data_IF_074556504153
#
_entry.id   IF_074556504153
#
_cell.length_a   1.000
_cell.length_b   1.000
_cell.length_c   1.000
_cell.angle_alpha   90.00
_cell.angle_beta   90.00
_cell.angle_gamma   90.00
#
_symmetry.space_group_name_H-M   'P 1'
#
loop_
_entity.id
_entity.type
_entity.pdbx_description
1 polymer ?
#
# COMPACT_ATOMS: atom_id res chain seq x y z
N UNK A 1 46.85 44.33 -9.72
CA UNK A 1 46.73 43.01 -9.16
C UNK A 1 45.89 42.55 -10.30
N UNK A 2 46.78 42.15 -11.44
CA UNK A 2 46.56 40.85 -12.52
C UNK A 2 45.90 39.49 -12.31
N UNK A 3 44.18 39.50 -12.38
CA UNK A 3 44.08 38.14 -12.09
C UNK A 3 43.94 37.21 -13.67
N UNK A 4 45.42 36.08 -13.39
CA UNK A 4 45.65 35.83 -14.88
C UNK A 4 44.49 34.83 -15.00
N UNK A 5 43.78 34.95 -16.11
CA UNK A 5 42.48 34.28 -16.88
C UNK A 5 42.50 33.06 -16.91
N UNK A 6 43.64 32.62 -17.07
CA UNK A 6 44.02 30.98 -17.26
C UNK A 6 43.74 30.36 -15.74
N UNK A 7 43.95 31.08 -14.61
CA UNK A 7 42.92 30.41 -13.42
C UNK A 7 41.92 30.21 -13.22
N UNK A 8 41.32 31.60 -13.66
CA UNK A 8 40.08 31.55 -13.07
C UNK A 8 39.39 30.60 -14.07
N UNK A 9 39.54 30.43 -15.30
CA UNK A 9 38.88 29.35 -16.15
C UNK A 9 39.28 27.80 -15.76
N UNK A 10 40.75 27.52 -14.99
CA UNK A 10 40.69 26.45 -14.17
C UNK A 10 39.93 26.41 -12.75
N UNK A 11 39.60 27.56 -12.17
CA UNK A 11 38.74 27.52 -11.22
C UNK A 11 37.43 27.34 -11.12
N UNK A 12 36.72 27.60 -12.32
CA UNK A 12 35.51 27.40 -13.01
C UNK A 12 35.20 26.32 -13.27
N UNK A 13 36.15 25.71 -13.88
CA UNK A 13 36.41 23.83 -14.33
C UNK A 13 36.15 23.17 -13.41
N UNK A 14 36.93 23.33 -12.09
CA UNK A 14 36.91 22.83 -11.00
C UNK A 14 35.55 22.68 -10.34
N UNK A 15 35.22 24.00 -10.62
CA UNK A 15 33.60 24.38 -9.42
C UNK A 15 32.51 23.17 -10.27
N UNK A 16 32.62 23.51 -11.78
CA UNK A 16 31.61 22.50 -12.25
C UNK A 16 31.91 20.86 -12.50
N UNK A 17 33.06 20.33 -11.92
CA UNK A 17 33.21 18.99 -11.73
C UNK A 17 32.77 18.82 -10.84
N UNK A 18 32.85 19.53 -9.90
CA UNK A 18 32.29 19.12 -8.45
C UNK A 18 30.83 19.34 -7.99
N UNK A 19 30.18 20.36 -8.55
CA UNK A 19 28.63 20.39 -9.11
C UNK A 19 27.58 19.20 -9.47
N UNK A 20 28.71 18.31 -10.13
CA UNK A 20 27.81 17.05 -10.07
C UNK A 20 27.75 16.56 -9.19
N UNK A 21 27.25 16.59 -8.31
CA UNK A 21 26.58 15.76 -7.32
C UNK A 21 26.25 14.47 -7.76
N UNK A 22 26.31 13.32 -7.55
CA UNK A 22 25.76 12.14 -8.09
C UNK A 22 24.94 11.82 -6.91
N UNK A 23 23.60 11.70 -7.47
CA UNK A 23 22.20 11.64 -7.05
C UNK A 23 22.31 10.21 -6.17
N UNK A 24 22.54 10.11 -4.79
CA UNK A 24 22.46 9.17 -3.44
C UNK A 24 21.02 8.42 -4.30
N UNK A 25 21.27 7.58 -4.44
CA UNK A 25 20.26 5.76 -4.29
C UNK A 25 19.86 5.00 -3.63
N UNK A 26 18.64 5.08 -2.71
CA UNK A 26 18.83 4.44 -1.81
C UNK A 26 18.10 3.22 -2.35
N UNK A 27 17.92 1.85 -2.33
CA UNK A 27 17.90 0.78 -2.29
C UNK A 27 17.01 -0.38 -1.57
N UNK A 28 15.40 -0.39 -1.40
CA UNK A 28 14.98 -0.39 0.13
C UNK A 28 14.50 -2.52 -0.61
N UNK A 29 14.83 -3.30 0.16
CA UNK A 29 14.46 -4.71 -0.14
C UNK A 29 12.94 -4.56 0.57
N UNK A 30 12.55 -5.30 -0.56
CA UNK A 30 10.90 -5.69 -0.31
C UNK A 30 9.98 -6.70 0.54
N UNK A 31 8.77 -6.19 1.28
CA UNK A 31 8.27 -7.20 1.89
C UNK A 31 7.83 -8.39 1.05
N UNK A 32 8.09 -9.80 1.85
CA UNK A 32 7.91 -10.61 1.29
C UNK A 32 7.16 -12.03 1.81
N UNK A 33 6.89 -12.96 1.12
CA UNK A 33 6.35 -14.46 1.98
C UNK A 33 4.77 -13.88 1.82
N UNK A 34 4.27 -12.82 0.87
CA UNK A 34 2.74 -12.69 0.82
C UNK A 34 2.58 -14.00 0.53
N UNK A 35 1.16 -13.98 1.06
CA UNK A 35 0.37 -15.55 0.75
C UNK A 35 -0.52 -14.87 -0.15
N UNK A 36 -0.36 -14.90 -1.66
CA UNK A 36 -1.95 -14.64 -2.62
C UNK A 36 -3.07 -15.26 -2.38
N UNK A 37 -3.78 -14.09 -1.99
CA UNK A 37 -5.03 -15.17 -1.99
C UNK A 37 -6.71 -14.38 -3.19
N UNK A 38 -6.44 -14.93 -4.36
CA UNK A 38 -7.21 -14.58 -4.96
C UNK A 38 -8.77 -14.95 -5.15
N UNK A 39 -9.54 -15.26 -4.53
CA UNK A 39 -10.50 -16.02 -3.99
C UNK A 39 -11.39 -15.64 -2.78
N UNK A 40 -12.68 -16.03 -3.19
CA UNK A 40 -13.69 -15.88 -1.68
C UNK A 40 -13.22 -16.86 -1.14
N UNK A 41 -12.66 -16.30 0.50
CA UNK A 41 -12.27 -17.22 1.37
C UNK A 41 -13.73 -17.31 2.53
N UNK A 42 -13.06 -18.42 3.51
CA UNK A 42 -13.45 -18.55 4.72
C UNK A 42 -13.41 -17.33 5.66
N UNK A 43 -13.91 -17.33 6.72
CA UNK A 43 -13.42 -16.25 7.57
C UNK A 43 -12.70 -16.90 8.69
N UNK A 44 -12.21 -17.98 8.46
CA UNK A 44 -10.57 -17.98 9.34
C UNK A 44 -9.03 -17.68 8.65
N UNK A 45 -9.51 -17.87 7.11
CA UNK A 45 -8.21 -17.30 6.17
C UNK A 45 -8.85 -15.95 5.76
N UNK A 46 -9.47 -15.23 5.69
CA UNK A 46 -10.48 -14.13 5.39
C UNK A 46 -9.56 -13.20 5.73
N UNK A 47 -7.90 -12.57 5.74
CA UNK A 47 -7.06 -11.77 5.83
C UNK A 47 -6.22 -11.94 4.96
N UNK A 48 -4.85 -10.68 4.83
CA UNK A 48 -3.63 -10.57 4.15
C UNK A 48 -2.43 -10.77 5.54
N UNK A 49 -1.70 -11.42 4.84
CA UNK A 49 -0.51 -12.10 5.50
C UNK A 49 0.77 -11.92 4.60
N UNK A 50 2.48 -11.09 5.17
CA UNK A 50 2.94 -11.17 4.83
C UNK A 50 4.05 -10.97 5.65
N UNK A 51 5.68 -10.70 5.08
CA UNK A 51 6.49 -10.53 6.14
C UNK A 51 7.37 -9.49 5.85
N UNK A 52 7.85 -8.83 6.48
CA UNK A 52 8.39 -7.66 6.28
C UNK A 52 10.18 -7.80 6.36
N UNK A 53 10.65 -6.86 5.57
CA UNK A 53 12.34 -7.19 5.40
C UNK A 53 12.90 -6.09 6.11
N UNK A 54 12.81 -5.72 7.36
CA UNK A 54 13.05 -4.95 8.18
C UNK A 54 14.80 -5.28 8.41
N UNK A 55 15.18 -6.64 8.68
CA UNK A 55 16.91 -6.84 8.87
C UNK A 55 17.66 -6.81 7.67
N UNK A 56 16.69 -7.04 6.53
CA UNK A 56 17.80 -6.65 5.05
C UNK A 56 18.28 -5.05 4.79
N UNK A 57 16.54 -4.71 5.15
CA UNK A 57 16.75 -2.78 5.27
C UNK A 57 17.69 -2.00 6.97
N UNK A 58 17.87 -2.65 7.47
CA UNK A 58 18.67 -1.97 9.00
C UNK A 58 19.95 -0.71 8.81
N UNK A 59 20.40 -1.59 7.73
CA UNK A 59 21.64 -0.60 7.50
C UNK A 59 21.07 0.62 6.26
N UNK A 60 19.80 0.50 5.96
CA UNK A 60 19.29 1.32 5.02
C UNK A 60 18.96 2.63 5.47
N UNK A 61 19.27 4.01 6.19
CA UNK A 61 19.58 4.71 7.05
C UNK A 61 18.32 5.96 6.42
N UNK A 62 17.82 6.05 5.59
CA UNK A 62 16.19 6.69 4.87
C UNK A 62 15.59 5.18 5.27
N UNK A 63 15.19 4.17 5.31
CA UNK A 63 13.99 3.10 5.90
C UNK A 63 13.29 3.48 7.35
N UNK A 64 12.00 3.49 6.78
CA UNK A 64 11.22 3.64 8.22
C UNK A 64 9.90 2.74 8.41
N UNK A 65 9.99 1.88 7.07
CA UNK A 65 9.00 0.54 7.51
C UNK A 65 8.50 0.13 6.45
N UNK A 66 7.23 -0.21 6.68
CA UNK A 66 6.41 -1.29 5.71
C UNK A 66 5.10 -0.10 5.58
N UNK A 67 4.33 0.14 4.16
CA UNK A 67 3.13 0.69 3.86
C UNK A 67 2.43 -0.36 3.77
N UNK A 68 0.82 -0.68 3.36
CA UNK A 68 0.46 -1.38 2.67
C UNK A 68 -0.50 -0.55 1.95
N UNK A 69 -0.91 -0.63 0.41
CA UNK A 69 -1.70 0.71 -0.25
C UNK A 69 -3.11 -0.92 -0.66
N UNK A 70 -4.20 -0.20 -0.49
CA UNK A 70 -5.39 -0.88 -1.20
C UNK A 70 -5.91 0.01 -2.32
N UNK A 71 -6.97 -1.28 -3.48
CA UNK A 71 -8.16 -0.55 -3.75
C UNK A 71 -9.10 -1.42 -3.56
N UNK A 72 -10.53 -0.26 -3.95
CA UNK A 72 -11.76 -1.35 -3.20
C UNK A 72 -12.41 -1.41 -5.35
N UNK A 73 -13.20 -2.40 -5.39
CA UNK A 73 -13.57 -3.01 -6.48
C UNK A 73 -14.96 -3.45 -6.39
N UNK A 74 -15.88 -3.12 -7.33
CA UNK A 74 -17.45 -4.12 -7.51
C UNK A 74 -16.76 -4.49 -8.87
N UNK A 75 -15.62 -4.81 -9.59
CA UNK A 75 -15.50 -4.96 -11.07
C UNK A 75 -14.08 -6.25 -10.61
N UNK A 76 -14.28 -7.41 -10.30
CA UNK A 76 -13.04 -8.35 -10.56
C UNK A 76 -12.65 -8.31 -11.75
N UNK A 77 -13.21 -7.95 -12.81
CA UNK A 77 -12.09 -7.42 -14.31
C UNK A 77 -11.07 -6.50 -14.45
N UNK A 78 -12.08 -5.50 -13.73
CA UNK A 78 -10.87 -4.29 -13.47
C UNK A 78 -10.36 -4.43 -12.53
N UNK A 79 -10.34 -4.87 -11.51
CA UNK A 79 -9.24 -5.39 -10.67
C UNK A 79 -8.10 -6.57 -11.43
N UNK A 80 -8.72 -6.99 -11.94
CA UNK A 80 -7.66 -7.92 -11.88
C UNK A 80 -6.39 -7.31 -13.56
N UNK A 81 -7.22 -6.44 -14.48
CA UNK A 81 -6.50 -5.64 -15.18
C UNK A 81 -5.64 -4.64 -14.16
N UNK A 82 -6.08 -4.00 -13.72
CA UNK A 82 -5.05 -3.47 -12.92
C UNK A 82 -4.07 -3.63 -12.17
N UNK A 83 -4.27 -4.74 -11.34
CA UNK A 83 -3.46 -5.67 -10.39
C UNK A 83 -2.03 -6.42 -11.36
N UNK A 84 -2.80 -6.86 -12.61
CA UNK A 84 -1.69 -7.22 -13.84
C UNK A 84 -0.66 -6.39 -14.40
N UNK A 85 -1.36 -4.82 -14.78
CA UNK A 85 -0.92 -3.45 -15.17
C UNK A 85 0.15 -2.79 -14.19
N UNK A 86 -0.26 -3.23 -12.60
CA UNK A 86 1.15 -2.93 -11.68
C UNK A 86 2.21 -4.03 -11.82
N UNK A 87 1.67 -5.27 -11.87
CA UNK A 87 3.01 -6.35 -11.49
C UNK A 87 3.79 -6.02 -13.38
N UNK A 88 3.34 -5.79 -13.67
CA UNK A 88 4.03 -5.60 -15.42
C UNK A 88 5.07 -4.85 -15.30
N UNK A 89 4.66 -3.70 -14.09
CA UNK A 89 5.60 -2.62 -13.98
C UNK A 89 6.13 -2.43 -12.69
N UNK A 90 6.08 -3.58 -12.15
CA UNK A 90 7.11 -3.79 -10.70
C UNK A 90 8.68 -4.49 -10.93
N UNK A 91 9.23 -3.73 -11.38
CA UNK A 91 10.38 -3.91 -11.57
C UNK A 91 11.49 -4.01 -10.53
N UNK A 92 12.27 -4.93 -10.35
CA UNK A 92 13.46 -5.45 -9.22
C UNK A 92 14.14 -4.21 -9.08
N UNK A 93 14.30 -3.40 -7.59
CA UNK A 93 14.81 -2.07 -7.40
C UNK A 93 14.47 -1.10 -7.88
N UNK A 94 12.94 -1.28 -8.16
CA UNK A 94 12.65 0.26 -9.28
C UNK A 94 11.13 0.45 -8.42
N UNK A 95 10.92 1.87 -7.90
CA UNK A 95 9.64 2.09 -7.95
C UNK A 95 8.51 2.43 -9.35
N UNK A 96 8.67 1.92 -10.20
CA UNK A 96 7.58 2.04 -11.63
C UNK A 96 6.75 1.00 -11.14
N UNK A 97 6.91 -0.06 -10.43
CA UNK A 97 5.48 -0.10 -9.99
C UNK A 97 4.48 0.20 -8.74
N UNK A 98 5.56 0.99 -7.70
CA UNK A 98 4.65 2.35 -6.63
C UNK A 98 4.04 3.59 -8.04
N UNK A 99 4.66 3.36 -8.61
CA UNK A 99 4.23 4.83 -9.59
C UNK A 99 3.07 4.38 -10.51
N UNK A 100 3.45 3.59 -11.13
CA UNK A 100 1.97 2.50 -11.36
C UNK A 100 0.77 2.45 -10.61
N UNK A 101 0.81 2.10 -9.37
CA UNK A 101 -0.13 2.06 -8.51
C UNK A 101 -0.99 3.15 -8.18
N UNK A 102 0.12 4.52 -7.46
CA UNK A 102 -0.23 5.47 -7.26
C UNK A 102 -1.24 6.10 -8.55
N UNK A 103 -0.73 5.99 -9.72
CA UNK A 103 -1.84 5.68 -11.23
C UNK A 103 -3.31 5.23 -11.06
N UNK A 104 -3.34 4.48 -10.53
CA UNK A 104 -4.68 3.92 -10.34
C UNK A 104 -5.55 4.38 -9.14
N UNK A 105 -4.83 5.15 -8.30
CA UNK A 105 -5.58 5.38 -7.38
C UNK A 105 -5.04 4.69 -5.57
N UNK A 106 -4.97 3.77 -6.17
CA UNK A 106 -4.27 3.21 -4.67
C UNK A 106 -3.79 3.82 -3.88
N UNK A 107 -4.46 3.39 -2.12
CA UNK A 107 -4.28 4.75 -1.06
C UNK A 107 -3.65 4.15 0.10
N UNK A 108 -2.77 4.48 0.44
CA UNK A 108 -2.27 3.69 1.71
C UNK A 108 -3.15 3.61 3.12
N UNK A 109 -3.12 2.19 3.30
CA UNK A 109 -3.99 1.72 4.61
C UNK A 109 -3.40 2.60 5.72
N UNK A 110 -4.02 3.06 6.69
CA UNK A 110 -3.69 3.69 7.89
C UNK A 110 -4.10 3.13 9.14
N UNK A 111 -3.22 3.15 10.57
CA UNK A 111 -3.87 3.01 11.29
C UNK A 111 -4.81 4.23 12.27
N UNK A 112 -5.55 4.32 13.46
CA UNK A 112 -5.62 5.52 14.08
C UNK A 112 -4.87 6.46 14.52
N UNK A 113 -3.67 5.43 14.53
CA UNK A 113 -2.44 6.44 15.57
C UNK A 113 -1.04 6.65 14.29
N UNK A 114 -1.34 6.95 13.22
CA UNK A 114 -0.52 6.68 12.02
C UNK A 114 0.40 5.71 10.80
N UNK A 115 1.46 5.84 10.88
CA UNK A 115 1.74 4.84 10.19
C UNK A 115 1.61 3.35 10.40
N UNK A 116 1.60 2.28 9.32
CA UNK A 116 0.96 1.51 9.29
C UNK A 116 1.65 0.39 10.31
N UNK A 117 3.01 0.00 9.64
CA UNK A 117 3.87 -0.72 10.01
C UNK A 117 5.42 0.03 10.19
N UNK A 118 6.21 0.89 11.38
CA UNK A 118 6.80 0.99 11.84
C UNK A 118 8.06 0.07 11.24
N UNK A 119 9.34 0.60 11.55
CA UNK A 119 10.33 -0.21 11.20
C UNK A 119 10.67 -0.58 12.66
N UNK A 120 10.65 -2.23 12.41
CA UNK A 120 10.68 -3.07 14.02
C UNK A 120 12.33 -3.35 14.07
N UNK A 121 13.11 -3.12 13.09
CA UNK A 121 14.82 -3.77 13.42
C UNK A 121 14.65 -5.38 13.22
N UNK A 122 13.92 -5.70 12.97
CA UNK A 122 13.47 -7.33 12.27
C UNK A 122 12.74 -7.48 11.89
N UNK A 123 12.37 -8.75 11.05
CA UNK A 123 11.83 -9.30 10.12
C UNK A 123 10.24 -9.35 10.57
N UNK A 124 8.88 -8.87 10.75
CA UNK A 124 7.76 -9.41 11.05
C UNK A 124 6.73 -9.62 10.33
N UNK A 125 6.01 -10.88 10.58
CA UNK A 125 5.04 -11.75 10.36
C UNK A 125 4.02 -10.25 10.44
N UNK A 126 3.07 -9.95 9.75
CA UNK A 126 2.13 -9.19 9.03
C UNK A 126 0.83 -9.98 9.09
N UNK A 127 -0.31 -9.71 9.80
CA UNK A 127 -1.57 -10.34 9.41
C UNK A 127 -2.59 -8.57 9.63
N UNK A 128 -3.37 -8.72 8.61
CA UNK A 128 -4.72 -7.48 8.55
C UNK A 128 -5.86 -8.07 8.19
N UNK A 129 -6.37 -8.38 8.90
CA UNK A 129 -8.07 -8.46 9.00
C UNK A 129 -8.81 -7.11 9.32
N UNK A 130 -9.35 -6.93 7.94
CA UNK A 130 -9.94 -5.85 7.86
C UNK A 130 -11.87 -5.56 8.41
N UNK A 131 -12.29 -7.08 8.61
CA UNK A 131 -13.74 -7.29 9.47
C UNK A 131 -13.71 -7.97 10.51
N UNK A 132 -15.16 -7.98 10.96
CA UNK A 132 -14.87 -9.13 12.31
C UNK A 132 -16.53 -9.84 11.68
N UNK A 133 -15.88 -11.23 11.33
CA UNK A 133 -16.64 -12.22 10.66
C UNK A 133 -16.83 -13.86 11.06
N UNK A 134 -17.63 -14.48 11.21
CA UNK A 134 -17.81 -15.69 11.48
C UNK A 134 -19.09 -16.11 12.23
N UNK A 135 -19.23 -16.96 13.33
CA UNK A 135 -20.29 -17.15 13.81
C UNK A 135 -20.32 -18.18 15.08
N UNK A 136 -20.46 -18.40 16.29
CA UNK A 136 -20.53 -19.24 17.37
C UNK A 136 -19.17 -18.58 18.15
N UNK A 137 -18.30 -19.86 18.28
CA UNK A 137 -17.03 -20.35 18.66
C UNK A 137 -15.86 -19.42 17.80
N UNK A 138 -16.26 -19.30 16.56
CA UNK A 138 -15.22 -19.06 15.47
C UNK A 138 -15.60 -17.89 14.35
N UNK A 139 -15.86 -16.56 15.57
CA UNK A 139 -15.55 -15.61 15.71
C UNK A 139 -13.73 -14.82 14.98
N UNK A 140 -13.62 -14.26 14.46
CA UNK A 140 -12.41 -13.75 13.65
C UNK A 140 -12.42 -11.96 13.84
N UNK A 141 -11.74 -11.37 14.45
CA UNK A 141 -12.25 -10.13 15.44
C UNK A 141 -11.16 -9.42 13.99
N UNK A 142 -11.83 -8.44 13.59
CA UNK A 142 -10.70 -7.16 12.82
C UNK A 142 -9.76 -6.97 13.92
N UNK A 143 -8.42 -6.72 12.85
CA UNK A 143 -7.43 -5.95 13.50
C UNK A 143 -6.03 -6.28 12.66
N UNK A 144 -5.35 -5.64 13.24
CA UNK A 144 -3.19 -5.91 12.41
C UNK A 144 -2.80 -6.69 13.90
N UNK A 145 -1.65 -7.17 13.61
CA UNK A 145 -0.90 -8.66 14.11
C UNK A 145 0.37 -8.13 13.28
N UNK A 146 1.58 -7.55 14.42
CA UNK A 146 2.68 -7.52 13.80
C UNK A 146 3.77 -8.46 14.77
N UNK A 147 4.72 -9.11 13.91
CA UNK A 147 5.34 -9.86 14.53
C UNK A 147 4.60 -11.02 16.08
N UNK A 148 4.70 -10.70 16.99
CA UNK A 148 4.35 -11.29 18.02
C UNK A 148 3.17 -10.42 18.94
N UNK A 149 3.21 -9.32 18.90
CA UNK A 149 1.99 -8.24 18.77
C UNK A 149 0.85 -8.73 18.53
N UNK A 150 -0.27 -9.01 19.15
CA UNK A 150 -1.57 -9.35 18.76
C UNK A 150 -2.55 -8.12 18.64
N UNK A 151 -2.29 -7.04 18.92
CA UNK A 151 -3.02 -5.76 19.13
C UNK A 151 -2.24 -4.89 18.80
N UNK A 152 -1.66 -4.69 17.07
CA UNK A 152 -1.07 -3.43 16.50
C UNK A 152 -1.91 -2.00 16.67
N UNK A 153 -3.55 -2.82 16.45
CA UNK A 153 -4.02 -1.52 15.95
C UNK A 153 -5.50 -2.23 14.87
N UNK A 154 -5.91 -1.15 14.44
CA UNK A 154 -7.40 -1.73 13.37
C UNK A 154 -6.86 -0.35 11.99
N UNK A 155 -6.84 -1.14 10.96
CA UNK A 155 -6.61 -0.70 10.11
C UNK A 155 -8.26 -0.21 9.09
N UNK A 156 -7.38 1.19 8.75
CA UNK A 156 -8.74 2.72 8.00
C UNK A 156 -8.53 2.27 6.88
N UNK A 157 -9.53 2.61 5.81
CA UNK A 157 -8.77 3.38 5.06
C UNK A 157 -8.91 4.74 4.75
N UNK A 158 -7.92 5.39 3.77
CA UNK A 158 -7.45 6.29 3.90
C UNK A 158 -8.22 7.64 3.69
N UNK A 159 -9.15 7.59 4.04
CA UNK A 159 -9.84 8.37 4.69
C UNK A 159 -10.56 8.70 6.37
N UNK A 160 -9.83 7.56 6.74
CA UNK A 160 -9.98 7.04 8.09
C UNK A 160 -11.44 6.89 8.35
N UNK A 161 -12.18 6.34 7.47
CA UNK A 161 -13.45 4.83 7.33
C UNK A 161 -12.88 3.62 8.34
N UNK A 162 -14.29 2.95 8.35
CA UNK A 162 -13.90 1.71 8.14
C UNK A 162 -13.92 0.96 7.14
N UNK A 163 -13.17 -0.42 6.15
CA UNK A 163 -13.67 -1.45 5.36
C UNK A 163 -15.17 -1.31 5.18
N UNK A 164 -16.05 -2.00 5.98
CA UNK A 164 -17.21 -2.16 6.62
C UNK A 164 -18.40 -1.19 5.98
N UNK A 165 -17.59 0.14 5.71
CA UNK A 165 -18.08 1.92 4.91
C UNK A 165 -19.03 1.60 3.91
N UNK A 166 -18.32 0.51 2.82
CA UNK A 166 -18.24 0.02 1.76
C UNK A 166 -19.37 -0.86 1.38
N UNK A 167 -20.52 -0.82 2.78
CA UNK A 167 -21.75 -1.84 2.10
C UNK A 167 -22.92 -0.76 1.52
N UNK A 168 -23.67 -1.65 1.03
CA UNK A 168 -24.68 -0.72 0.57
C UNK A 168 -25.52 0.64 0.93
N UNK A 169 -25.98 0.78 3.04
CA UNK A 169 -26.34 1.65 3.13
C UNK A 169 -25.60 2.75 3.01
N UNK A 170 -24.04 2.89 2.88
CA UNK A 170 -23.56 4.11 2.21
C UNK A 170 -23.77 4.33 0.68
N UNK A 171 -24.20 3.79 0.39
CA UNK A 171 -23.29 3.19 -1.44
C UNK A 171 -24.65 4.13 -2.22
N UNK A 172 -25.83 4.66 -1.91
CA UNK A 172 -26.60 5.04 -2.79
C UNK A 172 -26.06 6.55 -2.74
N UNK A 173 -25.18 7.17 -2.31
CA UNK A 173 -24.35 8.52 -2.97
C UNK A 173 -22.94 8.34 -2.81
N UNK A 174 -22.14 7.44 -3.66
CA UNK A 174 -21.04 7.10 -4.01
C UNK A 174 -21.14 7.31 -5.39
N UNK A 175 -20.95 8.85 -5.95
CA UNK A 175 -20.82 8.78 -7.18
C UNK A 175 -19.62 8.56 -7.51
N UNK A 176 -19.17 8.25 -8.63
CA UNK A 176 -17.02 7.49 -9.00
C UNK A 176 -17.06 8.95 -9.81
N UNK A 177 -15.82 9.96 -8.78
CA UNK A 177 -15.21 11.12 -9.08
C UNK A 177 -16.13 12.26 -8.80
N UNK A 178 -16.96 12.02 -7.85
CA UNK A 178 -17.60 13.51 -6.88
C UNK A 178 -16.63 14.12 -5.93
N UNK A 179 -15.31 14.69 -6.70
CA UNK A 179 -14.29 15.37 -5.98
C UNK A 179 -14.76 15.46 -4.60
N UNK A 180 -15.90 16.02 -3.97
CA UNK A 180 -16.20 15.99 -2.83
C UNK A 180 -16.58 14.88 -2.13
N UNK A 181 -16.67 13.64 -2.35
CA UNK A 181 -17.17 12.37 -1.44
C UNK A 181 -15.81 12.01 -1.12
N UNK A 182 -14.29 12.15 -1.39
CA UNK A 182 -13.20 11.59 -1.11
C UNK A 182 -12.72 10.32 -1.29
N UNK A 183 -14.02 9.49 -2.32
CA UNK A 183 -13.83 7.96 -2.30
C UNK A 183 -12.63 7.55 -3.41
N UNK A 184 -11.93 8.20 -3.73
CA UNK A 184 -10.54 8.15 -5.04
C UNK A 184 -10.25 6.69 -4.73
N UNK A 185 -10.28 6.17 -3.29
CA UNK A 185 -9.84 4.30 -3.15
C UNK A 185 -10.80 3.46 -4.05
N UNK A 186 -12.11 4.02 -4.02
CA UNK A 186 -13.13 2.91 -5.21
C UNK A 186 -12.74 3.08 -6.55
N UNK A 187 -13.34 1.92 -7.03
CA UNK A 187 -13.64 1.77 -8.32
C UNK A 187 -15.11 1.12 -8.59
N UNK A 188 -15.98 1.70 -9.03
CA UNK A 188 -17.51 1.05 -8.91
C UNK A 188 -17.89 0.56 -10.37
N UNK A 189 -17.53 0.93 -11.62
CA UNK A 189 -18.11 0.52 -12.48
C UNK A 189 -19.64 1.15 -12.87
N UNK A 190 -20.43 1.13 -14.23
CA UNK A 190 -21.80 1.00 -14.09
C UNK A 190 -22.47 -0.04 -13.79
N UNK A 191 -23.96 -0.29 -13.45
CA UNK A 191 -24.79 -1.13 -12.91
C UNK A 191 -24.95 -1.84 -14.00
N UNK A 192 -24.86 -1.55 -15.32
CA UNK A 192 -24.98 -2.48 -16.73
C UNK A 192 -23.47 -3.24 -16.98
N UNK A 193 -22.51 -3.05 -15.98
CA UNK A 193 -21.50 -4.15 -16.34
C UNK A 193 -21.62 -5.84 -16.00
N UNK A 194 -21.75 -6.71 -16.87
CA UNK A 194 -22.02 -8.16 -16.30
C UNK A 194 -21.06 -8.19 -15.57
N UNK A 195 -19.53 -8.04 -15.25
CA UNK A 195 -18.55 -8.39 -14.39
C UNK A 195 -18.88 -7.62 -13.21
N UNK A 196 -19.99 -6.42 -12.78
CA UNK A 196 -19.69 -5.69 -11.53
C UNK A 196 -20.72 -6.79 -10.71
N UNK A 197 -19.89 -7.16 -9.18
CA UNK A 197 -20.68 -7.45 -8.21
C UNK A 197 -21.40 -7.36 -7.60
N UNK A 198 -22.77 -7.92 -7.57
CA UNK A 198 -23.99 -6.71 -6.98
C UNK A 198 -23.76 -7.42 -5.54
N UNK A 199 -23.03 -8.55 -4.94
CA UNK A 199 -23.23 -8.85 -3.66
C UNK A 199 -21.96 -8.79 -2.64
N UNK A 200 -21.12 -7.59 -3.39
CA UNK A 200 -19.80 -7.53 -2.60
C UNK A 200 -18.72 -6.70 -3.79
N UNK A 201 -17.41 -6.48 -2.54
CA UNK A 201 -16.32 -5.79 -2.79
C UNK A 201 -15.47 -6.33 -2.83
N UNK A 202 -14.43 -6.40 -3.80
CA UNK A 202 -12.85 -6.43 -3.61
C UNK A 202 -11.86 -5.57 -3.08
N UNK A 203 -11.09 -6.33 -2.07
CA UNK A 203 -10.09 -5.03 -1.96
C UNK A 203 -9.18 -5.44 -1.95
N UNK A 204 -8.58 -4.98 -3.11
CA UNK A 204 -6.77 -5.55 -3.80
C UNK A 204 -5.88 -4.71 -2.68
N UNK A 205 -4.87 -5.64 -2.14
CA UNK A 205 -3.58 -5.00 -1.80
C UNK A 205 -2.45 -5.66 -2.41
N UNK A 206 -1.57 -4.61 -1.66
CA UNK A 206 0.07 -4.28 -2.11
C UNK A 206 0.86 -3.87 -0.77
N UNK A 207 1.77 -4.31 -0.13
CA UNK A 207 2.79 -4.12 0.76
C UNK A 207 4.25 -3.50 0.22
N UNK A 208 5.07 -2.54 0.68
CA UNK A 208 5.92 -1.95 0.35
C UNK A 208 6.66 -1.32 1.45
N UNK A 209 8.11 -1.54 1.18
CA UNK A 209 9.07 -1.03 1.88
C UNK A 209 9.08 0.46 1.55
N UNK A 210 9.23 1.70 2.96
CA UNK A 210 9.34 2.86 2.00
C UNK A 210 10.85 3.74 2.89
N UNK A 211 11.38 4.56 2.33
CA UNK A 211 12.32 5.26 3.20
C UNK A 211 11.96 6.75 2.81
N UNK A 212 12.57 7.46 4.21
CA UNK A 212 12.70 9.46 3.84
C UNK A 212 13.95 9.62 3.81
N UNK A 213 14.69 10.79 3.14
CA UNK A 213 15.68 11.30 3.52
C UNK A 213 15.66 12.53 4.15
N UNK A 214 16.67 12.66 5.21
CA UNK A 214 16.78 13.08 6.74
C UNK A 214 15.89 14.46 6.60
N UNK A 215 16.08 15.46 5.33
CA UNK A 215 15.59 16.30 5.03
C UNK A 215 14.28 16.27 4.54
N UNK A 216 13.31 15.27 4.12
CA UNK A 216 12.16 14.89 3.85
C UNK A 216 11.91 15.19 2.43
N UNK A 217 13.53 15.46 1.85
CA UNK A 217 13.06 15.87 0.34
C UNK A 217 12.61 14.49 -0.71
N UNK A 218 13.10 13.75 -0.96
CA UNK A 218 12.84 12.60 -1.27
C UNK A 218 12.03 11.31 -0.57
N UNK A 219 11.02 10.68 -1.03
CA UNK A 219 11.07 9.73 -0.70
C UNK A 219 10.96 8.55 -1.70
N UNK A 220 11.70 6.96 -0.53
CA UNK A 220 11.95 5.79 -1.80
C UNK A 220 10.86 4.63 -1.27
N UNK A 221 10.40 3.93 -2.02
CA UNK A 221 9.84 2.36 -2.42
C UNK A 221 10.75 1.66 -2.64
N UNK A 222 10.76 0.54 -2.25
CA UNK A 222 10.95 -0.79 -2.53
C UNK A 222 9.71 -1.41 -4.13
N UNK A 223 10.00 -2.54 -4.74
CA UNK A 223 9.76 -3.35 -5.34
C UNK A 223 8.27 -3.37 -4.31
N UNK A 224 7.20 -3.61 -5.10
CA UNK A 224 6.11 -3.93 -4.63
C UNK A 224 5.71 -5.60 -3.93
N UNK A 225 4.86 -6.24 -2.85
CA UNK A 225 4.50 -7.17 -2.85
C UNK A 225 2.98 -7.38 -2.95
N UNK A 226 2.43 -8.03 -4.00
CA UNK A 226 0.99 -7.98 -4.17
C UNK A 226 0.72 -8.99 -3.37
N UNK A 227 -0.65 -8.81 -2.29
CA UNK A 227 -1.12 -9.84 -1.11
C UNK A 227 -2.19 -10.27 -1.56
N UNK A 228 -2.88 -9.84 -2.90
CA UNK A 228 -4.22 -10.63 -3.53
C UNK A 228 -5.13 -9.71 -3.21
N UNK A 229 -6.55 -10.52 -3.18
CA UNK A 229 -7.85 -9.07 -2.36
C UNK A 229 -8.37 -10.38 -1.87
N UNK A 230 -9.17 -9.75 -0.75
CA UNK A 230 -10.18 -9.86 -0.16
C UNK A 230 -11.57 -9.28 -0.42
N UNK A 231 -12.63 -10.60 -0.74
CA UNK A 231 -14.38 -10.19 -1.23
C UNK A 231 -15.18 -10.24 0.13
N UNK A 232 -15.74 -9.05 0.79
CA UNK A 232 -16.35 -8.52 1.67
C UNK A 232 -17.59 -8.81 0.96
N UNK A 233 -18.83 -9.32 1.27
CA UNK A 233 -19.68 -9.59 0.54
C UNK A 233 -20.74 -9.03 2.20
N UNK A 234 -22.11 -8.62 1.45
CA UNK A 234 -23.22 -7.99 2.13
C UNK A 234 -23.66 -8.48 3.25
N UNK A 235 -23.50 -10.02 3.37
CA UNK A 235 -24.21 -10.70 4.50
C UNK A 235 -23.02 -11.29 5.62
N UNK A 236 -22.16 -11.38 5.03
CA UNK A 236 -21.03 -11.91 6.22
C UNK A 236 -20.57 -10.95 7.58
N UNK A 237 -21.19 -9.67 7.77
CA UNK A 237 -20.57 -8.63 9.21
C UNK A 237 -21.78 -9.37 10.32
N UNK A 238 -20.70 -9.29 11.36
CA UNK A 238 -21.31 -9.23 12.69
C UNK A 238 -21.09 -7.95 13.43
N UNK A 239 -22.16 -7.21 13.77
CA UNK A 239 -22.12 -5.97 14.20
C UNK A 239 -21.60 -5.80 15.72
N UNK A 240 -20.66 -5.09 16.29
CA UNK A 240 -19.73 -4.98 17.10
C UNK A 240 -21.38 -4.07 18.29
#
# INVERSE_FOLDING_TARGET
MQINRKYILLVMAALCICACGLSVYYVLEPPYNATVRDEDLSADEHYFDFTTDDSSNTNVLVFKGTMVYYKIYNNSSKLSTQVTSIKSANDEYSEDGYNKLVSYNYKPMTLDTGSLISDQGYDANVTIRLITEGYGDSIYTKGIKVGTNDSWGYAYRSNGDEFTSVTETLMEGLDEGDDNSGNYDIYKSDEDDDDSSSDGWYIAAFAVSYGMAADFSDTYYSELAYLGYLYLKYDDYIED
#
